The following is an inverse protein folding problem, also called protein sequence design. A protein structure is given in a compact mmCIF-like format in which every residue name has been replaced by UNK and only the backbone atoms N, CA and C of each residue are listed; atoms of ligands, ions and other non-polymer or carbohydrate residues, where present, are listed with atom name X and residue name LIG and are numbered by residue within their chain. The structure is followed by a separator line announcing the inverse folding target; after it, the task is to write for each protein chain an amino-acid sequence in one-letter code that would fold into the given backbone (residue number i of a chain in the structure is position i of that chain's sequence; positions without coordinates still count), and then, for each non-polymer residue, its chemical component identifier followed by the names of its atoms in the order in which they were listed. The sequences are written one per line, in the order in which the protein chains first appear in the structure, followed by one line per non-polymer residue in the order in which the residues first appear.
data_IF_858402450629
#
_entry.id   IF_858402450629
#
_cell.length_a   1.000
_cell.length_b   1.000
_cell.length_c   1.000
_cell.angle_alpha   90.00
_cell.angle_beta   90.00
_cell.angle_gamma   90.00
#
_symmetry.space_group_name_H-M   'P 1'
#
loop_
_entity.id
_entity.type
_entity.pdbx_description
1 polymer ?
#
# COMPACT_ATOMS: atom_id res chain seq x y z
N UNK A 1 14.20 -4.41 -12.43
CA UNK A 1 13.46 -5.59 -12.73
C UNK A 1 11.96 -5.20 -13.10
N UNK A 2 11.52 -5.93 -14.01
CA UNK A 2 10.32 -5.50 -14.43
C UNK A 2 9.48 -6.76 -13.50
N UNK A 3 7.97 -6.30 -13.01
CA UNK A 3 6.82 -6.82 -12.84
C UNK A 3 6.51 -7.95 -13.57
N UNK A 4 6.66 -9.02 -12.18
CA UNK A 4 6.19 -10.59 -13.42
C UNK A 4 4.51 -10.06 -13.52
N UNK A 5 3.47 -9.57 -12.71
CA UNK A 5 2.19 -9.73 -12.76
C UNK A 5 1.67 -8.30 -14.06
N UNK A 6 1.16 -8.77 -14.41
CA UNK A 6 0.13 -7.52 -14.83
C UNK A 6 -0.77 -6.78 -14.20
N UNK A 7 -1.27 -5.73 -14.95
CA UNK A 7 -2.73 -4.79 -13.91
C UNK A 7 -3.48 -5.80 -14.01
N UNK A 8 -4.12 -6.39 -14.86
CA UNK A 8 -4.80 -7.25 -15.23
C UNK A 8 -5.00 -8.82 -14.33
N UNK A 9 -3.88 -8.69 -13.95
CA UNK A 9 -3.48 -10.14 -12.89
C UNK A 9 -4.28 -9.47 -11.41
N UNK A 10 -3.44 -8.28 -11.02
CA UNK A 10 -3.00 -7.48 -9.88
C UNK A 10 -4.44 -7.55 -9.40
N UNK A 11 -5.49 -6.60 -9.85
CA UNK A 11 -6.18 -6.26 -10.17
C UNK A 11 -7.39 -6.95 -9.45
N UNK A 12 -7.69 -8.00 -9.97
CA UNK A 12 -9.06 -9.06 -9.12
C UNK A 12 -9.00 -9.44 -7.80
N UNK A 13 -7.20 -9.78 -7.81
CA UNK A 13 -6.72 -10.54 -6.37
C UNK A 13 -6.65 -8.84 -5.42
N UNK A 14 -6.56 -8.07 -5.87
CA UNK A 14 -6.87 -6.55 -4.50
C UNK A 14 -7.92 -6.40 -4.55
N UNK A 15 -9.03 -6.39 -5.14
CA UNK A 15 -10.32 -5.72 -5.38
C UNK A 15 -10.82 -7.13 -5.02
N UNK A 16 -10.86 -8.12 -4.64
CA UNK A 16 -11.29 -9.43 -4.48
C UNK A 16 -11.60 -9.73 -3.05
N UNK A 17 -10.71 -9.06 -2.14
CA UNK A 17 -10.45 -9.03 -1.26
C UNK A 17 -11.75 -8.20 0.08
N UNK A 18 -13.00 -9.02 0.46
CA UNK A 18 -13.81 -7.67 1.44
C UNK A 18 -13.49 -6.85 2.06
N UNK A 19 -12.18 -6.76 2.83
CA UNK A 19 -11.54 -6.01 3.75
C UNK A 19 -11.41 -4.69 2.87
N UNK A 20 -10.69 -5.00 1.45
CA UNK A 20 -10.08 -3.81 0.72
C UNK A 20 -11.47 -3.32 0.42
N UNK A 21 -12.38 -4.09 0.12
CA UNK A 21 -13.60 -3.60 -0.76
C UNK A 21 -14.35 -2.62 0.25
N UNK A 22 -14.12 -3.05 1.48
CA UNK A 22 -14.43 -1.97 2.64
C UNK A 22 -14.43 -0.49 2.71
N UNK A 23 -12.73 -0.80 2.32
CA UNK A 23 -11.14 0.47 2.41
C UNK A 23 -11.83 1.33 1.25
N UNK A 24 -12.26 0.73 0.00
CA UNK A 24 -12.62 1.34 -1.17
C UNK A 24 -11.63 1.66 -2.09
N UNK A 25 -10.25 1.02 -1.80
CA UNK A 25 -8.97 1.02 -2.51
C UNK A 25 -9.05 0.47 -3.74
N UNK A 26 -8.50 1.37 -4.68
CA UNK A 26 -8.24 0.89 -5.99
C UNK A 26 -6.81 0.78 -6.60
N UNK A 27 -6.10 -0.28 -7.66
CA UNK A 27 -5.37 -0.18 -8.10
C UNK A 27 -5.09 0.59 -9.37
N UNK A 28 -4.36 1.98 -8.81
CA UNK A 28 -4.58 3.24 -9.15
C UNK A 28 -2.90 3.44 -10.89
N UNK A 29 -1.81 2.18 -10.14
CA UNK A 29 -0.70 2.34 -11.29
C UNK A 29 -0.05 1.03 -11.06
N UNK A 30 0.47 0.87 -12.27
CA UNK A 30 1.65 -0.46 -11.69
C UNK A 30 2.71 -0.54 -12.90
N UNK A 31 3.82 -0.41 -12.31
CA UNK A 31 5.25 -0.33 -13.14
C UNK A 31 6.19 -1.41 -12.76
N UNK A 32 7.57 -1.28 -13.26
CA UNK A 32 8.11 -2.58 -13.34
C UNK A 32 8.49 -2.60 -11.72
N UNK A 33 8.92 -1.90 -11.02
CA UNK A 33 8.84 -2.24 -9.16
C UNK A 33 8.06 -1.34 -8.35
N UNK A 34 6.96 -0.84 -8.92
CA UNK A 34 6.18 0.03 -7.98
C UNK A 34 4.89 -0.56 -8.25
N UNK A 35 4.08 -0.10 -7.33
CA UNK A 35 2.58 -0.23 -7.43
C UNK A 35 1.55 0.61 -6.50
N UNK A 36 0.73 1.70 -7.40
CA UNK A 36 0.24 2.58 -6.50
C UNK A 36 -1.35 2.38 -6.53
N UNK A 37 -1.96 2.31 -5.15
CA UNK A 37 -2.84 2.10 -4.86
C UNK A 37 -3.50 3.48 -4.40
N UNK A 38 -5.18 3.83 -4.61
CA UNK A 38 -6.04 4.92 -4.28
C UNK A 38 -6.88 4.34 -3.17
N UNK A 39 -6.72 5.29 -2.21
CA UNK A 39 -7.33 5.39 -1.42
C UNK A 39 -8.46 6.73 -1.12
N UNK A 40 -10.01 5.91 -2.34
CA UNK A 40 -10.74 7.40 -1.92
C UNK A 40 -11.10 7.97 -0.55
N UNK A 41 -11.21 9.24 -0.55
CA UNK A 41 -12.06 9.94 0.62
C UNK A 41 -13.16 9.29 1.21
N UNK A 42 -13.22 8.76 2.42
CA UNK A 42 -13.70 8.20 3.15
C UNK A 42 -14.52 8.94 4.69
N UNK A 43 -15.34 9.32 5.01
CA UNK A 43 -15.25 10.25 6.12
C UNK A 43 -15.30 9.31 7.47
N UNK A 44 -15.69 7.73 7.04
CA UNK A 44 -15.35 6.71 8.39
C UNK A 44 -14.15 6.76 8.34
N UNK A 45 -13.35 7.02 7.93
CA UNK A 45 -11.75 6.60 8.09
C UNK A 45 -11.10 8.26 8.92
N UNK A 46 -12.04 9.12 9.06
CA UNK A 46 -11.63 10.29 9.47
C UNK A 46 -12.07 10.81 11.08
N UNK A 47 -11.43 11.47 12.03
CA UNK A 47 -11.67 11.64 12.78
C UNK A 47 -12.66 13.00 13.29
N UNK A 48 -13.72 13.00 14.22
CA UNK A 48 -14.72 13.63 14.08
C UNK A 48 -14.41 15.40 14.32
N UNK A 49 -13.86 15.10 15.19
CA UNK A 49 -13.14 16.77 15.64
C UNK A 49 -11.63 17.07 14.81
N UNK A 50 -11.05 16.63 14.25
CA UNK A 50 -10.26 17.72 13.76
C UNK A 50 -10.33 17.19 12.51
N UNK A 51 -10.74 16.14 11.69
CA UNK A 51 -11.06 16.36 10.59
C UNK A 51 -9.53 15.55 9.84
N UNK A 52 -8.84 14.61 10.94
CA UNK A 52 -7.30 13.85 10.23
C UNK A 52 -7.91 12.62 10.06
N UNK A 53 -7.74 11.88 8.93
CA UNK A 53 -7.20 10.16 8.97
C UNK A 53 -6.75 9.55 10.19
N UNK A 54 -7.28 8.62 10.18
CA UNK A 54 -6.44 7.95 11.30
C UNK A 54 -5.12 7.01 10.79
N UNK A 55 -4.55 7.44 11.94
CA UNK A 55 -3.00 6.80 11.37
C UNK A 55 -3.11 5.58 11.30
N UNK A 56 -4.52 4.73 12.07
CA UNK A 56 -4.14 3.47 11.54
C UNK A 56 -4.87 2.99 10.48
N UNK A 57 -5.58 4.07 9.78
CA UNK A 57 -5.89 3.26 8.34
C UNK A 57 -4.77 3.80 7.35
N UNK A 58 -4.09 4.57 7.59
CA UNK A 58 -2.80 5.50 6.70
C UNK A 58 -1.73 3.89 6.53
N UNK A 59 -1.66 3.58 8.00
CA UNK A 59 -0.48 1.89 8.47
C UNK A 59 -1.24 0.95 7.49
N UNK A 60 -2.79 0.62 7.52
CA UNK A 60 -3.15 -0.24 6.82
C UNK A 60 -3.22 -0.38 5.48
N UNK A 61 -3.13 0.94 4.62
CA UNK A 61 -3.04 0.80 3.61
C UNK A 61 -1.68 0.94 2.50
N UNK A 62 -0.83 1.28 3.56
CA UNK A 62 0.75 1.03 3.96
C UNK A 62 0.99 -0.29 3.71
N UNK A 63 0.70 -0.99 4.52
CA UNK A 63 1.01 -2.18 4.75
C UNK A 63 0.59 -3.19 3.21
N UNK A 64 -0.97 -2.76 3.22
CA UNK A 64 -1.44 -3.34 1.73
C UNK A 64 -0.79 -3.18 0.28
N UNK A 65 -0.15 -2.17 0.28
CA UNK A 65 0.16 -1.07 -0.84
C UNK A 65 1.82 -1.57 -0.95
N UNK A 66 2.36 -2.49 0.27
CA UNK A 66 3.85 -2.44 0.42
C UNK A 66 3.78 -4.20 -0.25
N UNK A 67 2.64 -4.99 0.42
CA UNK A 67 2.38 -6.23 -0.13
C UNK A 67 1.91 -6.28 -1.32
N UNK A 68 1.27 -5.85 -2.25
CA UNK A 68 1.11 -5.92 -3.53
C UNK A 68 2.28 -5.44 -4.58
N UNK A 69 3.16 -4.84 -3.94
CA UNK A 69 4.60 -4.55 -4.75
C UNK A 69 5.27 -5.54 -5.23
N UNK A 70 5.40 -6.58 -3.28
CA UNK A 70 6.74 -7.64 -3.57
C UNK A 70 5.22 -8.98 -4.31
N UNK A 71 4.27 -8.86 -3.77
CA UNK A 71 3.41 -9.80 -4.71
C UNK A 71 3.59 -9.90 -6.07
N UNK A 72 3.51 -8.37 -6.52
CA UNK A 72 3.71 -7.97 -8.41
C UNK A 72 4.83 -8.72 -8.76
N UNK A 73 5.72 -8.89 -8.35
CA UNK A 73 7.22 -9.90 -8.37
C UNK A 73 6.96 -11.03 -8.46
N UNK A 74 6.43 -11.83 -7.47
CA UNK A 74 6.75 -12.93 -7.00
C UNK A 74 5.66 -14.34 -6.93
N UNK A 75 4.39 -13.38 -7.16
CA UNK A 75 3.10 -14.26 -7.52
C UNK A 75 3.13 -15.04 -6.48
N UNK A 76 3.34 -14.92 -5.06
CA UNK A 76 2.77 -15.93 -4.27
C UNK A 76 2.55 -14.86 -2.71
N UNK A 77 1.72 -15.45 -1.72
CA UNK A 77 1.68 -14.82 -0.94
C UNK A 77 2.72 -13.99 0.07
N UNK A 78 2.84 -12.87 0.64
CA UNK A 78 3.74 -12.46 1.21
C UNK A 78 3.49 -12.19 2.51
N UNK A 79 3.35 -12.71 3.76
CA UNK A 79 2.84 -12.23 4.58
C UNK A 79 3.56 -11.28 5.11
N UNK A 80 3.16 -10.31 5.97
CA UNK A 80 4.19 -8.96 6.43
C UNK A 80 4.46 -9.49 7.75
N UNK A 81 5.67 -9.48 7.36
CA UNK A 81 6.95 -9.57 8.96
C UNK A 81 6.81 -8.85 10.15
N UNK A 82 7.12 -7.08 9.81
CA UNK A 82 7.15 -6.14 10.03
C UNK A 82 6.89 -4.43 9.22
N UNK A 83 6.54 -3.79 9.79
CA UNK A 83 5.96 -2.34 9.11
C UNK A 83 6.41 -1.40 10.23
N UNK A 84 7.16 -0.38 9.48
CA UNK A 84 7.48 0.65 10.15
C UNK A 84 6.95 2.26 9.75
N UNK A 85 6.45 3.09 10.46
CA UNK A 85 5.36 4.08 9.75
C UNK A 85 6.25 5.34 10.35
N UNK A 86 6.17 6.36 9.51
CA UNK A 86 6.95 7.63 10.25
C UNK A 86 5.82 8.61 9.25
N UNK A 87 4.62 8.98 10.43
CA UNK A 87 3.53 10.10 10.32
C UNK A 87 4.27 11.16 10.10
N UNK A 88 4.15 11.93 8.60
CA UNK A 88 5.18 13.14 8.28
C UNK A 88 3.92 14.40 8.89
N UNK A 89 2.54 14.52 8.65
CA UNK A 89 1.96 15.89 8.87
C UNK A 89 0.57 14.79 8.86
N UNK A 90 -0.76 15.71 9.23
CA UNK A 90 -2.01 15.27 9.52
C UNK A 90 -2.84 15.02 7.94
N UNK A 91 -3.24 13.95 7.58
CA UNK A 91 -4.01 13.66 5.97
C UNK A 91 -5.04 14.10 6.79
N UNK A 92 -5.57 15.25 5.36
CA UNK A 92 -6.39 16.08 5.30
C UNK A 92 -7.62 15.16 4.46
N UNK A 93 -8.93 15.51 4.66
CA UNK A 93 -9.89 15.43 3.65
C UNK A 93 -9.39 15.39 2.23
N UNK A 94 -9.79 14.49 1.17
CA UNK A 94 -9.36 14.16 0.10
C UNK A 94 -8.72 12.67 -0.28
N UNK A 95 -8.75 11.80 -1.36
CA UNK A 95 -8.04 11.10 -1.64
C UNK A 95 -6.67 11.11 -1.77
N UNK A 96 -6.36 9.84 -1.20
CA UNK A 96 -4.67 9.27 -1.15
C UNK A 96 -4.30 8.46 -1.83
N UNK A 97 -2.93 8.55 -2.23
CA UNK A 97 -2.34 7.47 -3.05
C UNK A 97 -0.99 7.40 -2.34
N UNK A 98 -1.10 6.06 -2.66
CA UNK A 98 0.09 5.30 -1.66
C UNK A 98 1.01 4.30 -2.89
N UNK A 99 1.93 4.58 -3.18
CA UNK A 99 3.05 3.68 -3.87
C UNK A 99 3.84 3.55 -3.32
N UNK A 100 4.12 1.89 -3.51
CA UNK A 100 4.88 1.25 -3.03
C UNK A 100 5.99 0.59 -3.40
N UNK A 101 7.18 0.90 -3.18
CA UNK A 101 8.75 0.36 -4.34
C UNK A 101 9.47 -0.33 -4.00
N UNK A 102 9.59 -1.80 -4.37
CA UNK A 102 10.54 -3.10 -4.06
C UNK A 102 11.59 -2.52 -4.11
N UNK A 103 12.25 -2.46 -2.83
CA UNK A 103 13.68 -2.19 -2.33
C UNK A 103 14.80 -3.53 -2.51
N UNK A 104 14.61 -4.30 -1.97
CA UNK A 104 14.59 -5.98 -2.16
C UNK A 104 13.82 -7.21 -2.03
N UNK A 105 14.31 -7.93 -2.92
CA UNK A 105 13.29 -9.10 -3.31
C UNK A 105 14.52 -10.48 -2.80
N UNK A 106 14.14 -10.77 -1.48
CA UNK A 106 15.35 -11.88 -0.73
C UNK A 106 14.57 -13.18 -0.58
N UNK A 107 15.47 -13.92 -0.27
CA UNK A 107 14.62 -15.60 -0.41
C UNK A 107 13.74 -15.78 0.20
N UNK A 108 14.35 -14.95 1.97
CA UNK A 108 13.20 -15.37 3.14
C UNK A 108 12.23 -14.14 3.81
N UNK A 109 13.06 -12.95 3.45
CA UNK A 109 12.35 -11.59 3.51
C UNK A 109 12.64 -10.54 2.19
N UNK A 110 11.48 -10.17 1.77
CA UNK A 110 11.84 -9.11 0.68
C UNK A 110 11.30 -7.73 1.20
N UNK A 111 11.92 -6.49 1.10
CA UNK A 111 11.28 -5.05 1.35
C UNK A 111 10.96 -3.96 0.70
N UNK A 112 9.89 -3.22 1.08
CA UNK A 112 9.04 -2.50 0.61
C UNK A 112 9.48 -0.87 0.61
N UNK A 113 9.36 0.16 0.10
CA UNK A 113 9.05 1.38 1.00
C UNK A 113 7.80 1.48 0.22
N UNK A 114 7.33 2.75 1.17
CA UNK A 114 5.82 3.02 0.52
C UNK A 114 5.69 4.65 1.06
N UNK A 115 5.36 5.51 -0.06
CA UNK A 115 4.73 6.57 0.43
C UNK A 115 3.26 6.86 0.10
N UNK A 116 2.50 7.35 0.97
CA UNK A 116 1.46 8.11 1.08
C UNK A 116 1.21 9.39 0.75
N UNK A 117 0.75 9.86 -0.48
CA UNK A 117 0.54 11.67 -0.83
C UNK A 117 -1.05 11.53 -0.84
N UNK A 118 -0.85 12.97 -0.63
CA UNK A 118 -2.45 13.14 -1.15
C UNK A 118 -2.08 13.92 -2.64
N UNK A 119 -3.41 14.15 -3.58
CA UNK A 119 -3.15 14.10 -4.76
C UNK A 119 -2.60 15.52 -5.42
N UNK A 120 -1.86 16.53 -4.59
CA UNK A 120 -0.89 17.41 -4.97
C UNK A 120 0.09 16.59 -5.29
N UNK A 121 0.43 15.60 -4.33
CA UNK A 121 2.00 14.91 -4.42
C UNK A 121 2.62 15.28 -3.09
N UNK A 122 2.07 15.84 -2.07
CA UNK A 122 2.56 16.13 -0.47
C UNK A 122 2.66 14.69 0.13
N UNK A 123 3.45 14.36 0.57
CA UNK A 123 3.38 13.30 1.57
C UNK A 123 2.95 13.45 2.59
N UNK A 124 1.39 12.77 3.60
CA UNK A 124 1.72 12.51 4.56
C UNK A 124 2.22 11.38 5.56
N UNK A 125 2.82 10.39 5.10
CA UNK A 125 3.40 9.49 6.08
C UNK A 125 4.34 8.72 5.15
N UNK A 126 4.67 7.96 5.10
CA UNK A 126 5.90 6.91 4.75
C UNK A 126 6.49 5.76 5.48
N UNK A 127 6.74 4.89 4.83
CA UNK A 127 6.64 3.42 5.65
C UNK A 127 8.00 2.38 4.91
N UNK A 128 7.70 1.89 5.51
CA UNK A 128 8.92 0.65 5.44
C UNK A 128 7.88 -1.04 5.94
N UNK A 129 7.97 -1.92 4.85
CA UNK A 129 7.57 -3.58 5.26
C UNK A 129 8.28 -4.25 5.25
N UNK A 130 8.31 -5.07 6.08
CA UNK A 130 9.18 -6.41 5.53
C UNK A 130 8.03 -7.45 5.65
N UNK A 131 8.06 -8.19 4.49
CA UNK A 131 7.32 -9.40 3.70
C UNK A 131 8.46 -10.76 3.65
N UNK A 132 7.35 -11.99 4.49
CA UNK A 132 8.06 -13.06 3.77
C UNK A 132 8.26 -13.51 2.51
N UNK A 133 8.63 -13.69 2.35
CA UNK A 133 9.06 -14.48 0.58
C UNK A 133 9.29 -16.02 0.68
N UNK A 134 9.25 -16.74 1.49
CA UNK A 134 9.48 -17.96 1.38
C UNK A 134 8.90 -19.19 0.95
N UNK A 135 9.01 -19.68 0.48
CA UNK A 135 8.40 -20.73 -0.36
C UNK A 135 8.13 -22.24 0.35
N UNK A 136 6.58 -21.86 0.73
CA UNK A 136 6.58 -23.17 1.64
C UNK A 136 5.87 -24.47 0.74
#
# INVERSE_FOLDING_TARGET
MAAVLTREEIEPVLTGTKFHQFLGIRLEEVNEQSVTIRLPYNELFYTSADGYIHGGILATVIDIAGYFAVFSQLNQPVPTVDLKIDYLRPGRAGDLLFTASVVKLGRSVSIADIVAADTSGKAVAIGRGLFSSKQE
#
